data_IF_750053250066
#
_entry.id   IF_750053250066
#
_cell.length_a   1.000
_cell.length_b   1.000
_cell.length_c   1.000
_cell.angle_alpha   90.00
_cell.angle_beta   90.00
_cell.angle_gamma   90.00
#
_symmetry.space_group_name_H-M   'P 1'
#
loop_
_entity.id
_entity.type
_entity.pdbx_description
1 polymer ?
#
# COMPACT_ATOMS: atom_id res chain seq x y z
N UNK A 1 -31.82 9.68 -4.35
CA UNK A 1 -32.21 10.89 -5.27
C UNK A 1 -31.98 10.98 -6.86
N UNK A 2 -30.96 9.90 -6.69
CA UNK A 2 -30.73 9.75 -8.29
C UNK A 2 -32.57 9.08 -9.52
N UNK A 3 -33.33 8.35 -8.41
CA UNK A 3 -34.29 7.80 -9.53
C UNK A 3 -35.58 8.54 -9.80
N UNK A 4 -35.65 9.56 -8.62
CA UNK A 4 -36.60 11.25 -9.10
C UNK A 4 -36.52 11.81 -9.89
N UNK A 5 -35.25 12.05 -10.14
CA UNK A 5 -34.82 13.10 -11.44
C UNK A 5 -34.79 12.07 -13.03
N UNK A 6 -34.40 10.58 -13.10
CA UNK A 6 -34.79 10.08 -14.01
C UNK A 6 -36.04 9.81 -14.21
N UNK A 7 -36.83 9.86 -13.31
CA UNK A 7 -38.54 9.68 -13.47
C UNK A 7 -39.37 10.91 -14.25
N UNK A 8 -38.83 11.75 -14.09
CA UNK A 8 -39.15 13.56 -14.42
C UNK A 8 -38.50 13.62 -15.91
N UNK A 9 -37.30 13.04 -16.10
CA UNK A 9 -36.39 12.83 -17.39
C UNK A 9 -37.33 11.94 -18.70
N UNK A 10 -37.78 10.89 -18.17
CA UNK A 10 -38.56 9.76 -18.90
C UNK A 10 -40.00 10.68 -19.38
N UNK A 11 -40.48 11.54 -18.48
CA UNK A 11 -41.95 11.85 -18.55
C UNK A 11 -41.45 13.70 -19.13
N UNK A 12 -40.80 14.28 -19.24
CA UNK A 12 -40.20 15.19 -19.65
C UNK A 12 -39.96 15.33 -21.01
N UNK A 13 -39.07 14.55 -21.52
CA UNK A 13 -38.29 14.52 -22.56
C UNK A 13 -39.38 14.29 -23.62
N UNK A 14 -40.19 13.19 -23.77
CA UNK A 14 -40.92 13.06 -24.96
C UNK A 14 -41.92 14.16 -25.12
N UNK A 15 -42.77 14.96 -24.41
CA UNK A 15 -43.51 16.11 -24.24
C UNK A 15 -42.33 17.66 -25.07
N UNK A 16 -41.70 17.41 -24.32
CA UNK A 16 -40.73 17.89 -24.71
C UNK A 16 -40.19 18.24 -26.41
N UNK A 17 -39.95 16.88 -27.41
CA UNK A 17 -40.58 16.68 -28.58
C UNK A 17 -41.09 16.65 -29.32
N UNK A 18 -42.37 16.92 -28.51
CA UNK A 18 -43.49 17.05 -29.54
C UNK A 18 -43.91 18.42 -29.29
N UNK A 19 -43.66 19.15 -28.67
CA UNK A 19 -43.95 20.57 -28.44
C UNK A 19 -42.80 21.63 -28.94
N UNK A 20 -41.63 20.35 -29.47
CA UNK A 20 -39.88 21.43 -29.45
C UNK A 20 -39.65 22.36 -28.95
N UNK A 21 -40.04 22.02 -27.54
CA UNK A 21 -39.19 22.38 -26.53
C UNK A 21 -37.57 22.20 -25.86
N UNK A 22 -36.79 22.40 -26.60
CA UNK A 22 -35.62 22.04 -26.24
C UNK A 22 -35.48 22.45 -24.68
N UNK A 23 -35.63 22.94 -23.62
CA UNK A 23 -34.90 23.25 -22.62
C UNK A 23 -35.65 22.08 -21.89
N UNK A 24 -36.95 21.36 -22.44
CA UNK A 24 -37.81 20.48 -21.02
C UNK A 24 -37.14 19.02 -21.19
N UNK A 25 -36.17 18.84 -22.82
CA UNK A 25 -35.58 17.83 -23.00
C UNK A 25 -34.22 17.46 -21.87
N UNK A 26 -33.98 15.81 -21.34
CA UNK A 26 -33.03 15.26 -20.58
C UNK A 26 -32.59 16.49 -19.47
N UNK A 27 -33.50 17.12 -18.79
CA UNK A 27 -33.21 18.04 -17.41
C UNK A 27 -32.27 17.31 -16.86
N UNK A 28 -32.08 16.30 -15.99
CA UNK A 28 -31.21 15.05 -15.50
C UNK A 28 -29.80 15.24 -15.88
N UNK A 29 -29.91 14.86 -17.35
CA UNK A 29 -28.40 15.34 -17.78
C UNK A 29 -27.50 16.21 -17.66
N UNK A 30 -28.58 17.62 -17.76
CA UNK A 30 -28.01 19.42 -17.40
C UNK A 30 -27.49 19.34 -15.82
N UNK A 31 -28.40 19.03 -15.16
CA UNK A 31 -28.39 19.03 -13.77
C UNK A 31 -26.47 18.18 -13.41
N UNK A 32 -26.71 17.31 -13.77
CA UNK A 32 -25.76 16.62 -13.61
C UNK A 32 -24.21 17.01 -14.17
N UNK A 33 -24.54 17.19 -15.60
CA UNK A 33 -22.92 18.07 -15.69
C UNK A 33 -22.85 19.40 -14.97
N UNK A 34 -23.73 20.05 -14.68
CA UNK A 34 -23.21 21.41 -13.99
C UNK A 34 -22.76 20.98 -12.37
N UNK A 35 -23.48 19.92 -11.62
CA UNK A 35 -23.16 18.77 -10.82
C UNK A 35 -21.09 18.64 -10.96
N UNK A 36 -21.05 17.81 -12.12
CA UNK A 36 -20.19 17.63 -11.90
C UNK A 36 -18.85 18.33 -12.37
N UNK A 37 -19.41 19.93 -13.33
CA UNK A 37 -18.35 20.69 -13.79
C UNK A 37 -17.61 21.27 -12.46
N UNK A 38 -19.12 21.80 -11.45
CA UNK A 38 -18.76 22.33 -10.44
C UNK A 38 -17.32 21.72 -9.73
N UNK A 39 -17.60 20.09 -9.38
CA UNK A 39 -17.03 19.11 -8.65
C UNK A 39 -15.85 19.04 -8.85
N UNK A 40 -15.50 19.44 -10.42
CA UNK A 40 -14.24 18.96 -11.38
C UNK A 40 -13.40 20.72 -10.62
N UNK A 41 -13.88 21.90 -11.00
CA UNK A 41 -13.62 23.03 -10.28
C UNK A 41 -12.76 23.03 -9.16
N UNK A 42 -13.73 22.27 -8.22
CA UNK A 42 -13.40 22.74 -7.12
C UNK A 42 -12.20 21.35 -6.37
N UNK A 43 -12.18 20.47 -7.26
CA UNK A 43 -10.62 19.72 -7.17
C UNK A 43 -9.41 20.17 -8.00
N UNK A 44 -9.85 20.93 -8.88
CA UNK A 44 -8.57 21.71 -9.83
C UNK A 44 -8.00 22.51 -8.94
N UNK A 45 -9.17 23.88 -8.18
CA UNK A 45 -8.42 24.52 -6.83
C UNK A 45 -7.78 23.74 -5.75
N UNK A 46 -8.21 22.66 -5.51
CA UNK A 46 -7.70 22.08 -4.32
C UNK A 46 -5.99 21.21 -4.88
N UNK A 47 -5.87 21.15 -5.82
CA UNK A 47 -5.03 19.77 -6.40
C UNK A 47 -4.06 21.23 -6.57
N UNK A 48 -3.97 22.77 -7.08
CA UNK A 48 -3.47 23.57 -6.78
C UNK A 48 -3.04 24.23 -6.01
N UNK A 49 -3.82 24.41 -4.89
CA UNK A 49 -3.56 24.99 -3.78
C UNK A 49 -2.35 23.91 -2.94
N UNK A 50 -3.09 22.87 -2.89
CA UNK A 50 -1.60 21.81 -2.47
C UNK A 50 -0.43 21.81 -3.26
N UNK A 51 -0.03 22.29 -4.87
CA UNK A 51 1.16 22.32 -5.28
C UNK A 51 1.71 23.77 -4.61
N UNK A 52 0.79 24.82 -4.41
CA UNK A 52 1.32 26.17 -4.37
C UNK A 52 2.12 26.18 -2.67
N UNK A 53 1.52 24.97 -1.81
CA UNK A 53 2.21 24.53 -0.49
C UNK A 53 2.80 23.97 -0.60
N UNK A 54 3.31 23.01 -1.66
CA UNK A 54 4.32 21.88 -1.09
C UNK A 54 5.77 22.89 -1.94
N UNK A 55 5.10 24.10 -2.93
CA UNK A 55 6.46 25.14 -3.38
C UNK A 55 6.83 26.01 -2.82
N UNK A 56 6.22 26.29 -1.85
CA UNK A 56 6.61 27.05 -0.66
C UNK A 56 7.33 26.15 0.39
N UNK A 57 6.99 24.95 0.96
CA UNK A 57 7.86 24.18 1.47
C UNK A 57 9.08 23.56 1.17
N UNK A 58 9.20 23.21 0.09
CA UNK A 58 10.50 23.34 -0.91
C UNK A 58 11.40 23.99 -1.07
N UNK A 59 10.80 25.34 -1.11
CA UNK A 59 11.58 26.87 -1.32
C UNK A 59 11.61 27.19 0.55
N UNK A 60 11.14 26.68 1.05
CA UNK A 60 11.71 26.85 2.83
C UNK A 60 12.83 26.09 3.01
N UNK A 61 12.92 24.59 2.50
CA UNK A 61 13.48 23.76 2.68
C UNK A 61 15.05 23.83 2.17
N UNK A 62 14.91 24.80 0.58
CA UNK A 62 16.27 25.13 -0.29
C UNK A 62 17.12 25.91 0.79
N UNK A 63 16.39 27.12 1.26
CA UNK A 63 16.80 27.99 2.06
C UNK A 63 17.63 27.86 3.42
N UNK A 64 16.99 26.54 4.04
CA UNK A 64 17.57 26.11 5.04
C UNK A 64 19.00 25.76 4.86
N UNK A 65 18.79 24.43 3.28
CA UNK A 65 20.24 23.83 3.08
C UNK A 65 20.99 25.25 2.61
N UNK A 66 20.61 25.85 1.95
CA UNK A 66 21.50 27.64 1.44
C UNK A 66 22.14 28.15 2.87
N UNK A 67 21.28 28.08 4.07
CA UNK A 67 21.66 28.29 5.46
C UNK A 67 23.01 27.89 5.63
N UNK A 68 22.81 26.16 6.46
CA UNK A 68 23.07 25.31 6.78
C UNK A 68 24.62 24.70 5.62
N UNK A 69 25.53 25.79 4.88
CA UNK A 69 26.36 25.62 4.19
C UNK A 69 27.59 24.72 4.57
N UNK A 70 27.61 23.85 4.64
CA UNK A 70 28.45 22.57 4.53
C UNK A 70 28.75 22.12 3.50
N UNK A 71 29.85 22.78 2.99
CA UNK A 71 30.28 22.70 1.92
C UNK A 71 31.10 21.25 1.73
N UNK A 72 30.64 19.92 1.31
CA UNK A 72 31.04 19.16 1.54
C UNK A 72 31.93 18.78 0.18
N UNK A 73 33.35 19.37 0.44
CA UNK A 73 34.07 19.51 -0.66
C UNK A 73 35.26 18.19 -0.40
N UNK A 74 35.05 17.41 0.13
CA UNK A 74 36.26 16.32 0.47
C UNK A 74 36.17 14.94 -0.73
N UNK A 75 36.81 15.31 -1.65
CA UNK A 75 37.34 14.51 -2.52
C UNK A 75 37.59 12.84 -1.66
N UNK A 76 37.31 12.25 -1.06
CA UNK A 76 37.79 11.45 -0.57
C UNK A 76 38.39 10.53 -1.01
N UNK A 77 39.35 10.35 -0.69
CA UNK A 77 41.07 9.26 -1.31
C UNK A 77 40.67 8.03 -1.35
N UNK A 78 40.54 7.20 -2.29
CA UNK A 78 40.26 5.84 -2.33
C UNK A 78 41.40 4.89 -2.39
N UNK A 79 41.48 3.90 -1.24
CA UNK A 79 42.40 3.24 -1.60
C UNK A 79 42.96 2.07 -2.58
N UNK A 80 43.96 2.04 -2.96
CA UNK A 80 44.45 1.59 -4.04
C UNK A 80 44.88 -0.23 -3.50
N UNK A 81 43.77 -0.84 -3.10
CA UNK A 81 43.81 -2.42 -2.72
C UNK A 81 43.07 -2.78 -4.41
N UNK A 82 44.10 -4.07 -4.54
CA UNK A 82 44.35 -4.66 -5.82
C UNK A 82 43.48 -5.65 -6.03
N UNK A 83 42.52 -5.48 -7.09
CA UNK A 83 41.34 -6.79 -7.37
C UNK A 83 42.43 -7.70 -7.96
N UNK A 84 42.24 -9.11 -7.31
CA UNK A 84 42.88 -10.17 -8.56
C UNK A 84 41.39 -10.70 -9.65
N UNK A 85 42.30 -10.53 -10.91
CA UNK A 85 41.71 -10.89 -11.90
C UNK A 85 41.87 -12.59 -12.22
N UNK A 86 40.69 -12.64 -11.82
CA UNK A 86 40.68 -14.44 -11.96
C UNK A 86 40.51 -14.79 -14.03
N UNK A 87 40.75 -15.29 -14.54
CA UNK A 87 40.87 -15.82 -15.90
C UNK A 87 40.99 -17.18 -15.75
N UNK A 88 40.31 -18.31 -15.95
CA UNK A 88 40.38 -19.80 -15.86
C UNK A 88 38.85 -20.47 -15.91
N UNK A 89 38.70 -21.66 -16.46
CA UNK A 89 37.09 -22.04 -16.67
C UNK A 89 36.71 -23.02 -16.25
N UNK A 90 35.48 -22.97 -15.62
CA UNK A 90 34.05 -24.10 -15.16
C UNK A 90 34.40 -25.15 -14.59
N UNK A 91 33.42 -25.32 -13.64
CA UNK A 91 33.08 -26.54 -13.34
C UNK A 91 33.42 -27.38 -11.70
N UNK A 92 32.24 -27.26 -11.34
CA UNK A 92 31.47 -28.47 -10.58
C UNK A 92 32.27 -28.25 -8.73
N UNK A 93 30.65 -28.08 -8.27
CA UNK A 93 30.18 -28.46 -6.85
C UNK A 93 31.68 -28.82 -6.21
N UNK A 94 31.97 -28.46 -5.01
CA UNK A 94 31.86 -28.95 -3.63
C UNK A 94 32.42 -27.82 -2.52
N UNK A 95 31.31 -27.59 -1.22
CA UNK A 95 32.34 -27.42 -0.18
C UNK A 95 32.56 -26.20 -0.02
N UNK A 96 32.28 -25.22 0.30
CA UNK A 96 33.33 -23.68 0.51
C UNK A 96 33.29 -23.62 2.26
N UNK A 97 34.25 -24.56 2.72
CA UNK A 97 34.64 -24.10 3.80
C UNK A 97 35.97 -23.33 3.34
N UNK A 98 36.31 -22.04 3.75
CA UNK A 98 37.33 -21.74 3.52
C UNK A 98 37.31 -20.19 3.23
N UNK A 99 36.72 -19.04 3.96
CA UNK A 99 36.50 -17.70 4.07
C UNK A 99 35.20 -17.22 5.15
N UNK A 100 35.88 -17.42 6.16
CA UNK A 100 35.46 -16.51 7.55
C UNK A 100 35.13 -15.25 7.21
N UNK A 101 34.11 -14.72 6.38
CA UNK A 101 33.55 -13.33 6.28
C UNK A 101 31.68 -13.58 6.31
N UNK A 102 31.23 -13.11 7.11
CA UNK A 102 30.13 -12.75 6.72
C UNK A 102 28.59 -13.48 6.45
N UNK A 103 27.99 -14.64 6.99
CA UNK A 103 26.82 -14.77 6.39
C UNK A 103 25.54 -13.95 6.88
N UNK A 104 25.80 -12.85 5.89
CA UNK A 104 24.97 -11.73 5.99
C UNK A 104 23.25 -11.97 5.71
N UNK A 105 22.80 -11.06 6.50
CA UNK A 105 21.39 -11.30 6.29
C UNK A 105 20.82 -11.11 5.16
N UNK A 106 19.74 -11.86 4.51
CA UNK A 106 19.49 -11.75 2.51
C UNK A 106 17.93 -11.66 2.65
N UNK A 107 17.82 -10.61 2.22
CA UNK A 107 16.01 -10.50 2.08
C UNK A 107 15.58 -11.43 1.07
N UNK A 108 16.01 -11.67 -0.08
CA UNK A 108 15.77 -13.05 -0.87
C UNK A 108 15.29 -14.09 -0.04
N UNK A 109 15.95 -14.48 1.04
CA UNK A 109 16.00 -15.92 1.54
C UNK A 109 14.61 -15.97 2.23
N UNK A 110 14.79 -14.86 3.71
CA UNK A 110 13.32 -15.08 4.07
C UNK A 110 11.84 -14.17 3.22
N UNK A 111 12.60 -13.71 2.22
CA UNK A 111 10.95 -13.64 1.15
C UNK A 111 10.83 -14.86 0.83
N UNK A 112 12.02 -15.67 0.19
CA UNK A 112 11.37 -16.81 -0.89
C UNK A 112 10.97 -18.00 0.42
N UNK A 113 11.08 -17.81 1.27
CA UNK A 113 10.61 -18.44 3.13
C UNK A 113 8.81 -18.45 3.10
N UNK A 114 8.93 -17.09 3.21
CA UNK A 114 7.17 -16.17 3.14
C UNK A 114 6.47 -16.65 1.84
N UNK A 115 7.51 -16.51 0.56
CA UNK A 115 6.52 -17.05 -0.43
C UNK A 115 6.28 -18.52 -0.49
N UNK A 116 7.50 -19.78 -0.37
CA UNK A 116 7.03 -20.98 -0.30
C UNK A 116 5.96 -20.99 0.71
N UNK A 117 5.96 -20.62 1.98
CA UNK A 117 4.71 -20.68 2.70
C UNK A 117 3.31 -20.24 2.52
N UNK A 118 2.85 -19.70 1.40
CA UNK A 118 1.84 -18.84 0.95
C UNK A 118 1.22 -20.29 -0.09
N UNK A 119 2.62 -20.38 -1.08
CA UNK A 119 2.42 -21.56 -2.27
C UNK A 119 1.56 -22.97 -1.63
N UNK A 120 2.37 -23.16 -0.31
CA UNK A 120 1.99 -24.23 0.21
C UNK A 120 0.75 -24.04 0.96
N UNK A 121 0.12 -23.32 1.39
CA UNK A 121 -0.91 -22.74 2.21
C UNK A 121 -2.39 -23.28 1.63
N UNK A 122 -3.15 -23.89 2.31
CA UNK A 122 -4.16 -24.63 2.33
C UNK A 122 -4.98 -24.60 3.24
N UNK A 123 -5.66 -23.20 3.54
CA UNK A 123 -6.33 -23.41 5.11
C UNK A 123 -7.56 -24.40 5.33
N UNK A 124 -7.84 -24.89 6.23
CA UNK A 124 -9.38 -25.61 6.62
C UNK A 124 -10.57 -24.94 6.46
N UNK A 125 -10.67 -24.04 6.51
CA UNK A 125 -11.56 -22.86 7.65
C UNK A 125 -11.35 -21.78 7.50
N UNK A 126 -12.70 -20.61 7.17
CA UNK A 126 -12.64 -19.27 6.88
C UNK A 126 -12.23 -18.50 8.42
N UNK A 127 -12.26 -19.49 9.19
CA UNK A 127 -11.42 -18.47 10.16
C UNK A 127 -10.41 -18.57 10.37
N UNK A 128 -9.33 -19.21 9.74
CA UNK A 128 -8.12 -19.68 9.90
C UNK A 128 -7.38 -18.42 8.38
N UNK A 129 -8.38 -18.06 7.51
CA UNK A 129 -7.99 -16.88 6.56
C UNK A 129 -8.56 -16.00 7.38
N UNK A 130 -9.55 -16.03 8.16
CA UNK A 130 -9.64 -14.46 9.19
C UNK A 130 -8.62 -14.02 9.91
N UNK A 131 -7.74 -15.39 10.54
CA UNK A 131 -7.05 -14.73 11.46
C UNK A 131 -5.96 -14.17 10.79
N UNK A 132 -5.28 -14.91 9.38
CA UNK A 132 -4.11 -14.34 8.60
C UNK A 132 -4.18 -13.41 8.15
N UNK A 133 -5.54 -12.60 7.87
CA UNK A 133 -6.10 -11.27 7.52
C UNK A 133 -5.77 -10.44 8.56
N UNK A 134 -6.10 -10.76 9.69
CA UNK A 134 -6.46 -9.85 10.94
C UNK A 134 -4.35 -9.74 11.24
N UNK A 135 -3.71 -10.76 10.79
CA UNK A 135 -2.41 -10.82 11.46
C UNK A 135 -1.77 -9.78 10.28
N UNK A 136 -2.08 -9.78 9.45
CA UNK A 136 -1.33 -8.62 7.92
C UNK A 136 -0.79 -7.88 8.42
N UNK A 137 -1.77 -6.77 9.27
CA UNK A 137 -0.94 -5.52 9.56
C UNK A 137 0.68 -5.35 10.36
N UNK A 138 0.33 -6.53 11.57
CA UNK A 138 1.63 -7.00 12.29
C UNK A 138 2.59 -7.59 11.44
N UNK A 139 2.13 -8.25 10.96
CA UNK A 139 3.53 -8.94 9.97
C UNK A 139 4.32 -7.76 8.97
N UNK A 140 3.30 -7.05 8.17
CA UNK A 140 3.75 -5.89 7.18
C UNK A 140 4.51 -4.60 8.03
N UNK A 141 4.04 -4.68 9.42
CA UNK A 141 5.10 -3.53 10.37
C UNK A 141 6.42 -4.27 10.74
N UNK A 142 6.51 -5.59 11.11
CA UNK A 142 7.52 -6.16 11.48
C UNK A 142 8.59 -5.92 10.06
N UNK A 143 8.25 -5.95 9.32
CA UNK A 143 9.08 -5.76 7.37
C UNK A 143 9.52 -4.50 7.24
N UNK A 144 8.14 -4.09 7.65
CA UNK A 144 8.81 -1.74 7.98
C UNK A 144 10.20 -2.19 9.08
N UNK A 145 9.99 -2.47 10.08
CA UNK A 145 10.83 -1.91 11.34
C UNK A 145 11.89 -2.71 10.59
N UNK A 146 12.04 -3.58 10.01
CA UNK A 146 13.63 -3.75 8.98
C UNK A 146 13.93 -3.35 8.34
N UNK A 147 13.71 -2.17 7.61
CA UNK A 147 13.92 -1.34 6.99
C UNK A 147 14.55 0.05 7.82
N UNK A 148 13.57 0.29 9.12
CA UNK A 148 13.80 1.52 9.89
C UNK A 148 15.41 0.69 10.83
N UNK A 149 15.10 -0.41 11.24
CA UNK A 149 16.47 -0.73 11.68
C UNK A 149 17.95 -0.91 10.95
N UNK A 150 17.73 -1.12 9.57
CA UNK A 150 18.84 -1.09 8.64
C UNK A 150 19.00 0.40 8.32
N UNK A 151 18.44 1.15 8.30
CA UNK A 151 18.39 2.88 8.15
C UNK A 151 18.52 3.78 9.27
N UNK A 152 18.48 3.06 10.71
CA UNK A 152 19.27 3.84 11.70
C UNK A 152 20.66 3.08 11.93
N UNK A 153 21.02 2.00 11.48
CA UNK A 153 22.41 1.44 11.46
C UNK A 153 23.17 1.68 10.08
N UNK A 154 23.04 2.43 9.20
CA UNK A 154 23.62 2.77 8.30
C UNK A 154 23.99 4.04 8.22
N UNK A 155 23.71 4.63 9.56
CA UNK A 155 24.17 6.39 9.37
C UNK A 155 25.62 6.26 10.33
N UNK A 156 25.65 4.81 10.93
CA UNK A 156 26.92 4.65 12.15
C UNK A 156 27.59 3.05 11.62
N UNK A 157 26.97 2.49 11.10
CA UNK A 157 27.62 0.88 11.28
C UNK A 157 28.18 0.44 9.60
N UNK A 158 26.90 1.68 8.74
CA UNK A 158 27.29 0.84 7.40
C UNK A 158 28.27 1.55 6.39
N UNK A 159 29.26 1.32 5.16
CA UNK A 159 30.09 2.16 4.73
C UNK A 159 28.92 2.77 3.66
N UNK A 160 27.81 3.18 3.64
CA UNK A 160 26.95 3.73 2.60
C UNK A 160 26.93 5.03 2.38
N UNK A 161 26.59 5.57 1.44
CA UNK A 161 26.71 6.86 0.64
C UNK A 161 24.81 7.53 1.12
N UNK A 162 24.73 8.80 1.73
CA UNK A 162 23.42 9.09 2.20
C UNK A 162 22.48 9.19 1.25
N UNK A 163 22.61 8.94 0.30
CA UNK A 163 21.59 8.92 -0.64
C UNK A 163 20.53 7.01 -0.63
N UNK A 164 21.74 6.31 -0.48
CA UNK A 164 21.29 4.84 -0.20
C UNK A 164 20.44 4.68 1.21
N UNK A 165 21.39 5.27 1.62
CA UNK A 165 20.64 5.49 3.09
C UNK A 165 19.49 5.74 3.48
N UNK A 166 19.21 6.99 3.10
CA UNK A 166 17.65 7.71 2.50
C UNK A 166 16.08 6.90 2.41
N UNK A 167 17.26 6.13 1.24
CA UNK A 167 16.20 4.84 0.77
C UNK A 167 15.60 3.89 1.67
N UNK A 168 16.17 3.72 2.21
CA UNK A 168 15.52 2.74 3.87
C UNK A 168 14.44 3.11 4.39
N UNK A 169 14.85 4.52 4.54
CA UNK A 169 13.68 5.40 5.15
C UNK A 169 12.50 5.57 4.37
N UNK A 170 12.68 5.74 3.01
CA UNK A 170 11.56 5.93 1.86
C UNK A 170 10.67 4.61 1.60
N UNK A 171 11.84 3.76 1.77
CA UNK A 171 10.97 2.21 1.79
C UNK A 171 9.68 1.77 3.33
N UNK A 172 10.91 2.62 4.18
CA UNK A 172 10.08 1.86 5.85
C UNK A 172 8.74 3.30 5.65
N UNK A 173 8.31 4.43 4.88
CA UNK A 173 7.36 5.09 5.00
C UNK A 173 5.80 4.74 3.84
N UNK A 174 6.66 3.77 2.61
CA UNK A 174 5.61 3.17 2.09
C UNK A 174 4.84 1.94 2.76
N UNK A 175 6.11 1.28 3.06
CA UNK A 175 5.10 -0.05 4.28
C UNK A 175 4.18 0.36 4.92
N UNK A 176 4.94 1.20 5.46
CA UNK A 176 3.93 1.72 6.50
C UNK A 176 2.49 2.42 5.86
N UNK A 177 2.17 2.80 4.73
CA UNK A 177 1.34 2.98 3.88
C UNK A 177 0.82 1.83 3.24
N UNK A 178 1.24 0.67 3.32
CA UNK A 178 0.91 -0.55 2.34
C UNK A 178 0.09 -1.52 4.26
N UNK A 179 0.64 -0.57 5.18
CA UNK A 179 0.17 -1.00 6.59
C UNK A 179 -0.89 -0.75 6.78
N UNK A 180 -1.51 0.69 7.02
CA UNK A 180 -2.51 1.24 7.08
C UNK A 180 -3.59 0.96 5.71
N UNK A 181 -3.36 0.31 4.96
CA UNK A 181 -4.47 -0.79 3.77
C UNK A 181 -4.89 -1.86 4.25
N UNK A 182 -3.60 -2.40 4.80
CA UNK A 182 -3.83 -3.67 5.22
C UNK A 182 -5.07 -3.54 7.15
N UNK A 183 -4.94 -2.80 7.46
CA UNK A 183 -5.73 -2.23 8.98
C UNK A 183 -7.22 -2.23 8.56
N UNK A 184 -7.97 -2.19 7.28
CA UNK A 184 -8.71 -1.86 6.46
C UNK A 184 -9.32 -3.61 6.27
N UNK A 185 -8.39 -4.05 6.02
CA UNK A 185 -9.09 -5.73 5.69
C UNK A 185 -9.46 -6.80 6.53
N UNK A 186 -9.10 -6.74 7.92
CA UNK A 186 -9.87 -7.34 8.86
C UNK A 186 -11.09 -7.16 9.38
N UNK A 187 -11.84 -5.92 9.13
CA UNK A 187 -13.30 -4.97 9.13
C UNK A 187 -14.14 -5.25 8.11
N UNK A 188 -13.15 -5.26 6.60
CA UNK A 188 -13.88 -5.79 6.26
C UNK A 188 -14.37 -7.21 5.59
N UNK A 189 -13.17 -8.17 5.84
CA UNK A 189 -13.52 -9.48 5.84
C UNK A 189 -14.69 -9.85 6.93
N UNK A 190 -14.56 -9.18 7.44
CA UNK A 190 -15.74 -9.31 9.19
C UNK A 190 -16.58 -8.62 8.37
N UNK A 191 -17.39 -8.06 7.67
CA UNK A 191 -18.27 -7.05 6.94
C UNK A 191 -19.02 -8.52 6.00
N UNK A 192 -18.12 -8.83 4.97
CA UNK A 192 -18.52 -9.25 4.14
C UNK A 192 -18.68 -10.88 4.51
N UNK A 193 -18.07 -11.45 5.12
CA UNK A 193 -18.40 -12.55 5.82
C UNK A 193 -18.80 -12.99 7.31
N UNK A 194 -19.65 -11.87 7.62
CA UNK A 194 -20.56 -12.13 8.84
C UNK A 194 -21.53 -12.97 9.07
N UNK A 195 -21.94 -13.60 8.05
CA UNK A 195 -22.81 -14.67 8.11
C UNK A 195 -22.16 -15.93 7.95
N UNK A 196 -21.08 -16.20 7.45
CA UNK A 196 -20.19 -17.11 8.21
C UNK A 196 -19.40 -17.60 9.26
N UNK A 197 -18.54 -16.29 9.27
CA UNK A 197 -18.48 -15.94 10.70
C UNK A 197 -19.08 -16.49 11.71
N UNK A 198 -20.56 -15.89 11.72
CA UNK A 198 -21.77 -15.80 12.74
C UNK A 198 -21.96 -17.39 13.40
N UNK A 199 -21.69 -18.67 12.47
CA UNK A 199 -21.99 -19.80 12.30
C UNK A 199 -20.63 -20.50 12.98
N UNK A 200 -19.62 -19.66 12.85
CA UNK A 200 -18.48 -20.44 13.46
C UNK A 200 -18.63 -19.64 14.71
N UNK A 201 -18.65 -18.52 14.99
CA UNK A 201 -18.59 -17.81 16.50
C UNK A 201 -19.53 -18.20 17.82
N UNK A 202 -20.63 -18.17 16.62
CA UNK A 202 -21.96 -18.79 17.50
C UNK A 202 -23.03 -19.91 16.72
N UNK A 203 -22.30 -20.77 17.22
CA UNK A 203 -22.91 -22.16 16.60
C UNK A 203 -24.12 -22.28 17.25
N UNK A 204 -24.89 -22.20 16.79
CA UNK A 204 -26.52 -22.22 17.56
C UNK A 204 -27.11 -23.92 18.37
N UNK A 205 -26.45 -24.10 19.73
CA UNK A 205 -26.66 -25.29 20.26
C UNK A 205 -27.37 -26.04 19.54
N UNK A 206 -26.50 -26.91 18.60
CA UNK A 206 -26.30 -28.57 18.49
C UNK A 206 -27.46 -29.10 17.93
N UNK A 207 -27.68 -30.12 17.54
CA UNK A 207 -29.35 -30.92 17.23
C UNK A 207 -30.41 -30.76 18.16
N UNK A 208 -29.75 -30.27 19.46
CA UNK A 208 -31.08 -30.22 20.31
C UNK A 208 -31.67 -28.56 20.23
N UNK A 209 -31.21 -27.95 19.45
CA UNK A 209 -32.08 -26.60 18.95
C UNK A 209 -33.08 -26.74 17.92
N UNK A 210 -32.88 -28.06 17.34
CA UNK A 210 -34.35 -28.24 16.18
C UNK A 210 -35.15 -28.89 16.90
N UNK A 211 -35.62 -29.42 18.12
CA UNK A 211 -36.54 -29.69 18.80
C UNK A 211 -37.55 -28.86 19.51
N UNK A 212 -37.02 -27.65 19.01
CA UNK A 212 -38.32 -26.09 19.82
C UNK A 212 -39.48 -26.07 18.47
N UNK A 213 -38.84 -26.45 17.08
CA UNK A 213 -39.60 -26.19 16.12
C UNK A 213 -40.49 -27.20 15.21
N UNK A 214 -40.93 -28.08 16.41
CA UNK A 214 -41.74 -28.96 15.60
C UNK A 214 -43.00 -28.75 16.64
N UNK A 215 -44.51 -28.25 16.03
CA UNK A 215 -45.57 -29.16 15.84
C UNK A 215 -45.37 -30.90 16.05
#
# INVERSE_FOLDING_TARGET
>A
MGGALGLVGCLSTPLGRKLRWSWLMYPGRRLYRRLVARAREEREERDEDTRDVLAEEEAAADAVAARDGEQLDGQVDRPAELVPTSSGPASSVSDVSGGENVSGFRFEEAAAEMEQAALSYDPDNAMEILAMVEGLPAALTSVANVMKTLSERSDSEFPLEKEVAAGFSDIFGSLMSAVAVAEDMGPLFRQVHAQDIARHEDPRNGPEAEKGWNV
#
